data_IF_662007832075
#
_entry.id   IF_662007832075
#
_cell.length_a   1.000
_cell.length_b   1.000
_cell.length_c   1.000
_cell.angle_alpha   90.00
_cell.angle_beta   90.00
_cell.angle_gamma   90.00
#
_symmetry.space_group_name_H-M   'P 1'
#
loop_
_entity.id
_entity.type
_entity.pdbx_description
1 polymer ?
#
# COMPACT_ATOMS: atom_id res chain seq x y z
N UNK A 1 2.86 -5.14 -18.79
CA UNK A 1 2.45 -4.09 -18.90
C UNK A 1 3.11 -3.09 -18.80
N UNK A 2 3.40 -1.79 -19.30
CA UNK A 2 4.35 -0.75 -19.40
C UNK A 2 4.23 -0.18 -17.89
N UNK A 3 4.45 -0.03 -16.82
CA UNK A 3 4.97 1.03 -16.00
C UNK A 3 5.31 2.04 -16.04
N UNK A 4 4.64 3.73 -15.46
CA UNK A 4 5.28 4.49 -15.55
C UNK A 4 5.54 4.82 -14.48
N UNK A 5 7.11 5.97 -13.99
CA UNK A 5 7.79 5.85 -13.30
C UNK A 5 7.48 7.41 -12.50
N UNK A 6 6.83 8.00 -11.83
CA UNK A 6 5.82 9.40 -12.18
C UNK A 6 6.57 9.91 -9.95
N UNK A 7 7.45 11.00 -10.01
CA UNK A 7 7.59 11.50 -8.96
C UNK A 7 6.58 12.33 -8.12
N UNK A 8 5.33 12.33 -7.62
CA UNK A 8 4.06 12.54 -7.73
C UNK A 8 3.54 12.63 -6.04
N UNK A 9 2.46 12.88 -5.60
CA UNK A 9 1.87 12.88 -4.54
C UNK A 9 1.10 11.52 -4.91
N UNK A 10 1.33 10.25 -4.25
CA UNK A 10 0.59 9.58 -4.44
C UNK A 10 -0.63 9.26 -4.18
N UNK A 11 -1.43 10.10 -3.48
CA UNK A 11 -2.87 10.50 -2.99
C UNK A 11 -3.43 11.28 -3.86
N UNK A 12 -2.99 12.11 -5.25
CA UNK A 12 -3.21 12.57 -6.17
C UNK A 12 -3.19 11.80 -7.13
N UNK A 13 -2.62 10.95 -7.69
CA UNK A 13 -3.16 10.15 -8.54
C UNK A 13 -3.87 10.00 -9.35
N UNK A 14 -4.52 9.42 -10.53
CA UNK A 14 -5.44 8.95 -11.07
C UNK A 14 -5.40 7.67 -11.81
N UNK A 15 -5.30 6.47 -11.18
CA UNK A 15 -5.03 4.98 -11.31
C UNK A 15 -5.71 3.95 -10.52
N UNK A 16 -6.20 3.32 -11.19
CA UNK A 16 -7.04 1.87 -10.50
C UNK A 16 -7.32 2.17 -9.29
N UNK A 17 -5.49 1.56 -8.64
CA UNK A 17 -4.64 1.16 -7.26
C UNK A 17 -4.16 1.95 -7.06
N UNK A 18 -3.63 2.45 -5.92
CA UNK A 18 -2.57 3.14 -5.26
C UNK A 18 -1.96 2.04 -3.80
N UNK A 19 -0.44 1.82 -4.23
CA UNK A 19 0.03 1.27 -3.36
C UNK A 19 0.06 1.81 -1.74
N UNK A 20 0.14 0.98 -0.76
CA UNK A 20 0.24 1.98 0.66
C UNK A 20 1.41 0.45 1.47
N UNK A 21 2.37 1.66 1.92
CA UNK A 21 3.22 1.09 3.07
C UNK A 21 2.79 0.55 4.24
N UNK A 22 1.89 -0.18 4.25
CA UNK A 22 0.99 -0.23 6.00
C UNK A 22 1.59 -0.72 7.08
N UNK A 23 1.41 -0.76 8.07
CA UNK A 23 1.90 -1.28 9.46
C UNK A 23 1.16 -2.82 10.06
N UNK A 24 1.16 -3.34 10.59
CA UNK A 24 1.10 -4.85 10.84
C UNK A 24 -0.44 -4.80 11.46
N UNK A 25 -0.13 -3.87 12.34
CA UNK A 25 -1.38 -3.53 13.39
C UNK A 25 -2.25 -2.77 13.04
N UNK A 26 -4.10 -2.73 13.11
CA UNK A 26 -4.25 -1.70 12.79
C UNK A 26 -5.05 -0.48 13.50
N UNK A 27 -3.58 0.29 13.68
CA UNK A 27 -3.20 1.76 13.28
C UNK A 27 -2.46 2.41 12.29
N UNK A 28 -2.72 3.72 12.54
CA UNK A 28 -2.54 4.76 11.52
C UNK A 28 -0.73 4.69 11.92
N UNK A 29 0.17 4.45 10.89
CA UNK A 29 1.88 5.24 10.82
C UNK A 29 2.14 6.42 9.91
N UNK A 30 3.25 6.87 10.07
CA UNK A 30 3.45 7.63 9.46
C UNK A 30 3.89 7.95 8.16
N UNK A 31 4.45 9.14 7.86
CA UNK A 31 4.66 9.11 5.84
C UNK A 31 3.39 8.71 5.04
N UNK A 32 3.78 7.79 4.20
CA UNK A 32 2.98 7.66 3.06
C UNK A 32 1.21 6.63 3.95
N UNK A 33 1.73 5.92 4.63
CA UNK A 33 0.54 5.77 5.57
C UNK A 33 -0.54 6.58 6.28
N UNK A 34 0.02 7.58 6.71
CA UNK A 34 -1.08 8.57 7.60
C UNK A 34 -1.14 9.75 6.20
N UNK A 35 -0.47 9.89 4.93
CA UNK A 35 -0.77 10.81 4.11
C UNK A 35 -2.35 9.98 3.48
N UNK A 36 -2.28 8.77 3.47
CA UNK A 36 -3.01 7.52 2.45
C UNK A 36 -4.46 7.81 3.46
N UNK A 37 -4.28 7.82 5.09
CA UNK A 37 -5.41 7.48 5.74
C UNK A 37 -5.95 8.84 5.84
N UNK A 38 -5.27 9.82 5.83
CA UNK A 38 -5.93 11.28 5.31
C UNK A 38 -7.01 11.75 4.75
N UNK A 39 -6.23 11.32 3.44
CA UNK A 39 -7.09 11.48 1.98
C UNK A 39 -8.34 10.80 1.63
N UNK A 40 -8.09 9.34 2.51
CA UNK A 40 -9.18 9.25 2.05
C UNK A 40 -10.05 8.73 3.28
N UNK A 41 -10.05 9.28 4.30
CA UNK A 41 -11.17 9.57 4.90
C UNK A 41 -10.35 8.64 6.36
N UNK A 42 -9.91 9.03 7.28
CA UNK A 42 -8.79 8.34 8.03
C UNK A 42 -9.79 7.29 9.19
N UNK A 43 -11.35 8.17 9.77
CA UNK A 43 -12.30 7.08 9.93
C UNK A 43 -12.84 5.64 8.99
N UNK A 44 -13.13 6.31 8.34
CA UNK A 44 -13.67 5.40 7.49
C UNK A 44 -12.20 4.21 7.11
N UNK A 45 -11.43 4.46 6.58
CA UNK A 45 -10.13 3.57 6.17
C UNK A 45 -9.63 3.00 7.67
N UNK A 46 -9.56 3.56 8.75
CA UNK A 46 -9.41 2.62 9.73
C UNK A 46 -10.53 2.01 10.70
N UNK A 47 -11.34 1.92 10.08
CA UNK A 47 -12.79 1.18 10.69
C UNK A 47 -12.97 -0.26 9.95
N UNK A 48 -12.30 0.31 8.21
CA UNK A 48 -12.70 -0.90 7.57
C UNK A 48 -11.12 -2.09 8.09
N UNK A 49 -9.78 -1.29 7.73
CA UNK A 49 -8.52 -2.04 8.36
C UNK A 49 -8.81 -2.50 9.48
N UNK A 50 -10.03 -2.55 10.43
CA UNK A 50 -10.17 -3.02 11.95
C UNK A 50 -10.61 -4.40 11.79
N UNK A 51 -11.48 -4.21 10.84
CA UNK A 51 -12.26 -5.98 10.59
C UNK A 51 -11.26 -6.57 10.00
N UNK A 52 -10.26 -6.17 9.71
CA UNK A 52 -9.32 -6.90 8.57
C UNK A 52 -8.12 -7.95 9.60
N UNK A 53 -7.83 -7.58 11.12
CA UNK A 53 -7.33 -8.16 12.25
C UNK A 53 -5.41 -7.87 11.61
N UNK A 54 -4.81 -8.49 12.48
CA UNK A 54 -3.15 -8.12 11.89
C UNK A 54 -2.50 -8.94 10.97
N UNK A 55 -1.56 -8.46 10.65
CA UNK A 55 -0.68 -8.56 9.36
C UNK A 55 0.45 -8.88 10.04
N UNK A 56 1.71 -9.62 8.89
CA UNK A 56 3.19 -9.84 9.10
C UNK A 56 3.48 -8.60 7.81
N UNK A 57 4.98 -9.03 8.23
CA UNK A 57 5.77 -9.04 6.92
C UNK A 57 5.37 -9.06 5.69
N UNK A 58 5.14 -8.54 4.59
CA UNK A 58 5.23 -8.59 3.33
C UNK A 58 3.61 -9.24 2.85
N UNK A 59 2.60 -8.90 3.93
CA UNK A 59 1.33 -9.40 3.81
C UNK A 59 0.85 -8.57 2.73
N UNK A 60 -0.05 -8.47 1.92
CA UNK A 60 -0.89 -7.27 1.31
C UNK A 60 -2.21 -7.95 1.60
N UNK A 61 -3.09 -6.68 1.65
CA UNK A 61 -4.51 -6.23 1.52
C UNK A 61 -4.93 -5.69 0.71
N UNK A 62 -6.16 -5.75 0.22
CA UNK A 62 -6.87 -4.85 -0.54
C UNK A 62 -7.98 -4.05 0.33
N UNK A 63 -8.47 -2.68 0.13
CA UNK A 63 -9.26 -1.81 0.71
C UNK A 63 -9.63 -0.89 -0.45
N UNK A 64 -11.61 -0.42 -0.08
CA UNK A 64 -12.07 0.49 -1.25
C UNK A 64 -11.02 1.82 -0.91
N UNK A 65 -11.20 2.74 -1.73
CA UNK A 65 -10.26 3.88 -2.20
C UNK A 65 -11.13 4.93 -1.29
N UNK A 66 -11.98 5.19 -0.89
CA UNK A 66 -13.05 5.84 -0.31
C UNK A 66 -12.94 7.31 -0.72
N UNK A 67 -12.45 8.44 -0.14
CA UNK A 67 -12.12 9.58 -0.52
C UNK A 67 -11.45 9.80 -1.93
N UNK A 68 -10.75 9.04 -1.84
CA UNK A 68 -9.08 8.54 -2.56
C UNK A 68 -9.93 8.40 -4.05
N UNK A 69 -9.06 8.98 -5.34
CA UNK A 69 -9.61 9.05 -6.60
C UNK A 69 -8.81 7.61 -7.30
N UNK A 70 -9.00 6.29 -6.45
CA UNK A 70 -8.73 4.75 -6.78
C UNK A 70 -9.68 4.55 -6.33
N UNK A 71 -9.72 3.54 -7.48
CA UNK A 71 -10.71 2.35 -7.02
C UNK A 71 -10.28 1.65 -5.80
N UNK A 72 -9.35 1.15 -5.71
CA UNK A 72 -8.41 0.48 -4.24
C UNK A 72 -7.20 0.95 -4.18
N UNK A 73 -6.72 0.57 -2.20
CA UNK A 73 -5.61 0.95 -2.16
C UNK A 73 -5.17 -0.59 -1.63
N UNK A 74 -3.88 -1.09 -2.60
CA UNK A 74 -3.38 -2.33 -1.94
C UNK A 74 -2.37 -2.08 -0.94
N UNK A 75 -2.89 -2.44 0.09
CA UNK A 75 -1.99 -2.16 1.78
C UNK A 75 -0.62 -3.01 1.54
N UNK A 76 0.53 -3.11 1.37
CA UNK A 76 1.69 -3.99 1.43
C UNK A 76 2.36 -3.43 3.35
N UNK A 77 2.07 -4.57 4.06
CA UNK A 77 3.13 -4.17 5.23
C UNK A 77 4.50 -4.33 5.14
N UNK A 78 5.14 -3.42 5.15
CA UNK A 78 6.74 -3.21 5.02
C UNK A 78 7.59 -3.74 5.61
N UNK A 79 8.62 -4.67 5.51
CA UNK A 79 9.29 -5.06 6.54
C UNK A 79 10.52 -3.87 7.11
N UNK A 80 10.82 -4.23 8.76
CA UNK A 80 11.71 -3.42 9.00
C UNK A 80 13.32 -3.68 8.38
N UNK A 81 13.98 -2.56 7.95
CA UNK A 81 15.28 -2.77 7.52
C UNK A 81 16.21 -2.74 8.31
N UNK A 82 16.69 -4.52 8.39
CA UNK A 82 17.89 -5.11 8.76
C UNK A 82 18.75 -5.54 7.63
N UNK A 83 19.27 -4.21 6.80
CA UNK A 83 20.54 -4.72 6.65
C UNK A 83 20.12 -5.85 4.81
N UNK A 84 20.98 -6.75 5.08
CA UNK A 84 21.05 -7.38 3.60
C UNK A 84 19.28 -8.56 3.05
N UNK A 85 18.98 -9.10 4.26
CA UNK A 85 17.69 -9.84 4.00
C UNK A 85 16.93 -8.57 4.10
N UNK A 86 17.03 -7.18 3.96
CA UNK A 86 15.29 -6.37 3.71
C UNK A 86 15.07 -6.33 1.80
N UNK A 87 16.37 -6.69 1.50
CA UNK A 87 16.67 -6.60 0.30
C UNK A 87 15.48 -8.06 -0.47
N UNK A 88 15.62 -9.03 0.31
CA UNK A 88 15.02 -10.40 -0.45
C UNK A 88 13.97 -10.27 0.18
N UNK A 89 13.27 -9.10 1.02
CA UNK A 89 11.74 -8.85 1.94
C UNK A 89 10.74 -8.11 1.15
N UNK A 90 11.85 -6.99 0.49
CA UNK A 90 11.30 -6.24 -0.25
C UNK A 90 10.84 -6.76 -1.54
N UNK A 91 11.59 -7.54 -2.12
CA UNK A 91 11.20 -8.11 -3.46
C UNK A 91 9.89 -9.27 -3.29
N UNK A 92 10.08 -9.63 -2.30
CA UNK A 92 8.59 -11.01 -1.86
C UNK A 92 7.69 -9.96 -1.31
N UNK A 93 7.66 -8.28 -1.10
CA UNK A 93 6.48 -7.87 -1.26
C UNK A 93 5.82 -7.42 -2.29
N UNK A 94 7.02 -7.01 -3.15
CA UNK A 94 6.64 -6.64 -4.57
C UNK A 94 5.82 -8.02 -5.05
N UNK A 95 6.19 -8.94 -5.28
CA UNK A 95 5.70 -10.10 -5.82
C UNK A 95 4.12 -10.36 -5.11
N UNK A 96 4.01 -10.14 -4.09
CA UNK A 96 2.67 -10.65 -3.03
C UNK A 96 1.60 -9.39 -3.68
N UNK A 97 2.77 -7.96 -4.37
CA UNK A 97 1.91 -7.03 -4.41
C UNK A 97 1.14 -7.53 -5.78
N UNK A 98 2.29 -7.83 -6.52
CA UNK A 98 1.95 -8.29 -8.09
C UNK A 98 0.88 -9.26 -7.99
N UNK A 99 0.89 -10.52 -7.58
CA UNK A 99 -0.45 -11.35 -7.29
C UNK A 99 -1.53 -11.26 -7.47
N UNK A 100 -1.70 -9.73 -6.38
CA UNK A 100 -3.30 -8.81 -5.91
C UNK A 100 -3.78 -8.69 -7.01
N UNK A 101 -2.59 -7.89 -7.98
CA UNK A 101 -2.94 -6.88 -8.87
C UNK A 101 -3.20 -7.67 -10.09
N UNK A 102 -2.56 -9.19 -10.47
CA UNK A 102 -3.02 -9.75 -11.71
C UNK A 102 -4.16 -10.44 -11.21
N UNK A 103 -4.48 -11.04 -10.05
CA UNK A 103 -5.85 -11.70 -9.43
C UNK A 103 -7.03 -10.52 -9.44
N UNK A 104 -7.01 -9.67 -9.49
CA UNK A 104 -8.07 -8.46 -9.54
C UNK A 104 -7.84 -7.28 -10.42
N UNK A 105 -7.50 -8.00 -12.05
CA UNK A 105 -7.71 -7.69 -12.77
C UNK A 105 -7.47 -6.12 -13.36
N UNK A 106 -6.16 -5.44 -12.28
CA UNK A 106 -5.91 -4.20 -12.16
C UNK A 106 -5.09 -3.60 -13.09
N UNK A 107 -5.57 -2.45 -13.87
CA UNK A 107 -4.76 -2.43 -15.10
C UNK A 107 -3.81 -0.59 -14.81
N UNK A 108 -4.32 -0.21 -13.94
CA UNK A 108 -2.94 1.30 -13.51
C UNK A 108 -3.09 0.84 -11.55
N UNK A 109 -1.72 1.43 -11.52
CA UNK A 109 -1.27 0.97 -10.28
C UNK A 109 0.06 1.93 -10.01
N UNK A 110 -0.49 3.06 -8.64
CA UNK A 110 0.86 3.59 -8.20
C UNK A 110 2.15 3.02 -7.58
N UNK A 111 2.79 3.06 -7.20
CA UNK A 111 3.56 2.46 -6.05
C UNK A 111 4.36 3.36 -5.25
N UNK A 112 4.66 3.59 -3.96
CA UNK A 112 5.16 4.48 -3.01
C UNK A 112 7.16 4.02 -3.74
N UNK A 113 8.06 4.09 -2.77
CA UNK A 113 9.36 3.61 -2.59
C UNK A 113 8.95 2.63 -1.23
N UNK A 114 8.95 1.50 -1.38
CA UNK A 114 8.71 0.41 -0.09
C UNK A 114 9.88 0.26 0.50
N UNK A 115 10.08 0.36 2.02
CA UNK A 115 11.30 0.24 3.27
C UNK A 115 11.95 1.14 2.58
N UNK A 116 11.86 2.36 2.47
CA UNK A 116 12.90 3.62 2.26
C UNK A 116 12.91 4.11 3.24
N UNK A 117 12.44 4.02 4.36
CA UNK A 117 12.26 5.19 5.35
C UNK A 117 11.53 6.33 5.07
N UNK A 118 10.99 6.62 6.34
CA UNK A 118 9.88 7.56 5.95
C UNK A 118 8.48 7.55 4.92
#
# INVERSE_FOLDING_TARGET
MPYKIIRNDITKMHVECIVNTANPYPVIGDGCDSAIYHAAGSSELLAYRNTLGEFEECDVFLTPGFALDCQYILHVVSPYYEGEQTNALVHQCYQNAFQIIEENNIKSVAFPLISTGS
#
